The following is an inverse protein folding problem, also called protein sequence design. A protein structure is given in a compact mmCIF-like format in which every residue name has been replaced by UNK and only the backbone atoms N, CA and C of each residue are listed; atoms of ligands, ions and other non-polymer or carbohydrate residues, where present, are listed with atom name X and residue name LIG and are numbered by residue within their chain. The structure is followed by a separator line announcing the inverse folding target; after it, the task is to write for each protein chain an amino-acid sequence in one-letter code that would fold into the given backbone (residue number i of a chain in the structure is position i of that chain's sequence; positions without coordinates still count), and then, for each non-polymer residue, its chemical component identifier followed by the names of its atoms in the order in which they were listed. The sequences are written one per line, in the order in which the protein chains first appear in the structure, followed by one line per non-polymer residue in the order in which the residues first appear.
data_IF_096386760603
#
_entry.id   IF_096386760603
#
_cell.length_a   1.000
_cell.length_b   1.000
_cell.length_c   1.000
_cell.angle_alpha   90.00
_cell.angle_beta   90.00
_cell.angle_gamma   90.00
#
_symmetry.space_group_name_H-M   'P 1'
#
loop_
_entity.id
_entity.type
_entity.pdbx_description
1 polymer ?
2 polymer ?
3 polymer ?
4 non-polymer ?
5 water ?
#
loop_
_entity_poly.entity_id
_entity_poly.type
_entity_poly.pdbx_seq_one_letter_code
_entity_poly.pdbx_strand_id
2 'polydeoxyribonucleotide' '(DA)(DA)(DA)(DG)(DC)(DC)(DC)(DC)(DT)(DA)(DG)(DC)(DT)(DT)(DT)(DT)(DA)(DG)(DC)(DT)(DA)(DT)(DG)(DG)(DG)(DG)' ?
3 'polydeoxyribonucleotide' '(DT)(DA)(DT)(DT)(DA)(DC)' ?
#
# COMPACT_ATOMS: atom_id res chain seq x y z
N UNK A 10 3.57 -13.58 10.21
CA UNK A 10 4.07 -12.27 9.81
C UNK A 10 3.46 -11.91 8.48
N UNK A 11 3.74 -12.75 7.50
CA UNK A 11 3.24 -12.58 6.16
C UNK A 11 1.99 -13.39 5.88
N UNK A 12 1.06 -12.77 5.17
CA UNK A 12 -0.17 -13.42 4.80
C UNK A 12 -0.10 -13.53 3.27
N UNK A 13 -1.10 -14.18 2.68
CA UNK A 13 -1.14 -14.31 1.23
C UNK A 13 -2.55 -14.43 0.72
N UNK A 14 -2.77 -13.95 -0.50
CA UNK A 14 -4.05 -14.12 -1.14
C UNK A 14 -3.73 -15.24 -2.16
N UNK A 15 -4.53 -15.41 -3.20
CA UNK A 15 -4.22 -16.49 -4.14
C UNK A 15 -2.87 -16.33 -4.84
N UNK A 16 -2.46 -15.08 -5.04
CA UNK A 16 -1.24 -14.78 -5.81
C UNK A 16 -0.11 -13.96 -5.18
N UNK A 17 -0.33 -13.35 -4.03
CA UNK A 17 0.68 -12.47 -3.46
C UNK A 17 0.97 -12.79 -2.02
N UNK A 18 2.24 -12.69 -1.64
CA UNK A 18 2.66 -12.88 -0.25
C UNK A 18 2.92 -11.43 0.17
N UNK A 19 2.37 -11.02 1.31
CA UNK A 19 2.52 -9.63 1.70
C UNK A 19 2.39 -9.36 3.18
N UNK A 20 2.79 -8.14 3.53
CA UNK A 20 2.63 -7.58 4.86
C UNK A 20 2.69 -6.09 4.56
N UNK A 21 1.53 -5.46 4.52
CA UNK A 21 1.41 -4.04 4.20
C UNK A 21 0.67 -3.31 5.31
N UNK A 22 1.43 -2.60 6.15
CA UNK A 22 0.88 -1.88 7.29
C UNK A 22 0.92 -0.39 7.04
N UNK A 23 -0.13 0.31 7.46
CA UNK A 23 -0.22 1.74 7.21
C UNK A 23 -0.74 2.47 8.43
N UNK A 24 -0.25 3.71 8.60
CA UNK A 24 -0.78 4.58 9.63
C UNK A 24 -1.76 5.33 8.75
N UNK A 25 -2.99 5.49 9.20
CA UNK A 25 -4.03 6.20 8.47
C UNK A 25 -4.62 7.19 9.45
N UNK A 26 -4.76 8.45 9.05
CA UNK A 26 -5.33 9.47 9.93
C UNK A 26 -6.27 10.35 9.13
N UNK A 27 -7.45 10.62 9.68
CA UNK A 27 -8.40 11.54 9.03
C UNK A 27 -9.16 12.27 10.12
N UNK A 28 -9.77 13.41 9.76
CA UNK A 28 -10.47 14.24 10.70
C UNK A 28 -11.86 14.59 10.25
N UNK A 29 -12.71 15.03 11.19
CA UNK A 29 -14.09 15.42 10.87
C UNK A 29 -14.06 16.70 10.02
N UNK A 30 -15.13 16.94 9.29
CA UNK A 30 -15.31 18.13 8.47
C UNK A 30 -15.14 19.38 9.38
N UNK A 31 -14.41 20.39 8.90
CA UNK A 31 -14.15 21.64 9.64
C UNK A 31 -13.34 21.41 10.90
N UNK A 32 -12.79 20.21 11.04
CA UNK A 32 -12.03 19.83 12.22
C UNK A 32 -12.86 19.97 13.51
N UNK A 33 -14.16 19.77 13.40
CA UNK A 33 -15.04 19.85 14.57
C UNK A 33 -14.61 18.77 15.56
N UNK A 34 -14.63 19.12 16.84
CA UNK A 34 -14.25 18.21 17.91
C UNK A 34 -15.43 17.34 18.31
N UNK A 35 -15.85 16.48 17.39
CA UNK A 35 -17.02 15.63 17.64
C UNK A 35 -16.71 14.17 17.96
N UNK A 36 -15.45 13.76 17.91
CA UNK A 36 -15.13 12.36 18.19
C UNK A 36 -14.93 12.18 19.69
N UNK A 37 -16.02 12.32 20.44
CA UNK A 37 -15.99 12.21 21.89
C UNK A 37 -17.17 11.39 22.38
N UNK A 38 -17.15 11.01 23.66
CA UNK A 38 -18.26 10.25 24.22
C UNK A 38 -18.80 9.09 23.41
N UNK A 39 -20.11 9.07 23.23
CA UNK A 39 -20.80 8.01 22.53
C UNK A 39 -20.39 7.91 21.06
N UNK A 40 -20.10 9.05 20.45
CA UNK A 40 -19.71 9.06 19.04
C UNK A 40 -18.38 8.34 18.86
N UNK A 41 -17.42 8.62 19.74
CA UNK A 41 -16.10 7.99 19.70
C UNK A 41 -16.26 6.47 19.82
N UNK A 42 -17.08 6.05 20.77
CA UNK A 42 -17.31 4.64 21.03
C UNK A 42 -17.92 3.90 19.84
N UNK A 43 -18.96 4.46 19.26
CA UNK A 43 -19.65 3.86 18.14
C UNK A 43 -18.77 3.83 16.88
N UNK A 44 -17.99 4.89 16.68
CA UNK A 44 -17.09 5.00 15.56
C UNK A 44 -16.12 3.82 15.55
N UNK A 45 -15.50 3.56 16.69
CA UNK A 45 -14.53 2.46 16.79
C UNK A 45 -15.19 1.14 16.45
N UNK A 46 -16.40 0.98 16.96
CA UNK A 46 -17.18 -0.24 16.77
C UNK A 46 -17.50 -0.44 15.28
N UNK A 47 -17.87 0.63 14.59
CA UNK A 47 -18.18 0.54 13.16
C UNK A 47 -16.89 0.23 12.38
N UNK A 48 -15.76 0.84 12.74
CA UNK A 48 -14.50 0.62 12.04
C UNK A 48 -14.07 -0.86 12.20
N UNK A 49 -14.22 -1.38 13.41
CA UNK A 49 -13.86 -2.77 13.69
C UNK A 49 -14.71 -3.71 12.84
N UNK A 50 -15.99 -3.40 12.68
CA UNK A 50 -16.86 -4.25 11.88
C UNK A 50 -16.50 -4.17 10.39
N UNK A 51 -16.20 -2.97 9.90
CA UNK A 51 -15.81 -2.78 8.51
C UNK A 51 -14.55 -3.60 8.26
N UNK A 52 -13.58 -3.47 9.17
CA UNK A 52 -12.31 -4.18 9.04
C UNK A 52 -12.53 -5.68 9.00
N UNK A 53 -13.40 -6.18 9.88
CA UNK A 53 -13.68 -7.61 9.94
C UNK A 53 -14.23 -8.08 8.62
N UNK A 54 -15.19 -7.33 8.08
CA UNK A 54 -15.79 -7.69 6.81
C UNK A 54 -14.82 -7.59 5.64
N UNK A 55 -13.87 -6.67 5.75
CA UNK A 55 -12.91 -6.44 4.68
C UNK A 55 -11.56 -7.17 4.82
N UNK A 56 -11.45 -8.10 5.76
CA UNK A 56 -10.23 -8.88 5.98
C UNK A 56 -9.05 -7.96 6.26
N UNK A 57 -9.31 -6.89 7.02
CA UNK A 57 -8.29 -5.92 7.38
C UNK A 57 -8.01 -6.10 8.86
N UNK A 58 -6.74 -6.12 9.23
CA UNK A 58 -6.38 -6.28 10.62
C UNK A 58 -6.10 -4.92 11.24
N UNK A 59 -6.87 -4.56 12.26
CA UNK A 59 -6.65 -3.30 12.96
C UNK A 59 -5.64 -3.60 14.05
N UNK A 60 -4.48 -2.99 13.97
CA UNK A 60 -3.44 -3.19 14.95
C UNK A 60 -3.57 -2.16 16.08
N UNK A 61 -3.91 -0.93 15.72
CA UNK A 61 -4.08 0.13 16.71
C UNK A 61 -5.14 1.10 16.18
N UNK A 62 -5.94 1.66 17.08
CA UNK A 62 -6.94 2.64 16.69
C UNK A 62 -7.09 3.59 17.86
N UNK A 63 -6.72 4.84 17.66
CA UNK A 63 -6.79 5.88 18.68
C UNK A 63 -7.65 7.01 18.14
N UNK A 64 -8.42 7.63 19.03
CA UNK A 64 -9.24 8.77 18.66
C UNK A 64 -8.97 9.88 19.65
N UNK A 65 -9.10 11.10 19.17
CA UNK A 65 -8.99 12.28 19.98
C UNK A 65 -10.20 13.05 19.44
N UNK A 66 -10.58 14.11 20.14
CA UNK A 66 -11.74 14.90 19.75
C UNK A 66 -11.83 15.23 18.26
N UNK A 67 -10.71 15.45 17.60
CA UNK A 67 -10.76 15.86 16.20
C UNK A 67 -10.01 15.02 15.18
N UNK A 68 -9.73 13.77 15.49
CA UNK A 68 -9.06 12.91 14.53
C UNK A 68 -9.07 11.48 15.00
N UNK A 69 -8.87 10.57 14.06
CA UNK A 69 -8.80 9.16 14.36
C UNK A 69 -7.55 8.68 13.64
N UNK A 70 -6.78 7.85 14.32
CA UNK A 70 -5.56 7.27 13.78
C UNK A 70 -5.72 5.76 13.86
N UNK A 71 -5.43 5.09 12.76
CA UNK A 71 -5.52 3.65 12.66
C UNK A 71 -4.20 3.11 12.10
N UNK A 72 -3.76 1.97 12.62
CA UNK A 72 -2.57 1.31 12.10
C UNK A 72 -3.24 0.01 11.67
N UNK A 73 -3.20 -0.30 10.39
CA UNK A 73 -3.86 -1.50 9.86
C UNK A 73 -2.99 -2.25 8.86
N UNK A 74 -3.18 -3.57 8.77
CA UNK A 74 -2.47 -4.43 7.82
C UNK A 74 -3.54 -4.71 6.77
N UNK A 75 -3.25 -4.35 5.52
CA UNK A 75 -4.21 -4.47 4.44
C UNK A 75 -3.61 -5.13 3.20
N UNK A 76 -4.36 -6.07 2.63
CA UNK A 76 -3.95 -6.78 1.42
C UNK A 76 -3.79 -5.72 0.30
N UNK A 77 -2.60 -5.63 -0.31
CA UNK A 77 -2.28 -4.67 -1.38
C UNK A 77 -3.14 -4.82 -2.63
N UNK A 78 -3.62 -6.03 -2.92
CA UNK A 78 -4.48 -6.25 -4.07
C UNK A 78 -5.88 -5.69 -3.75
N UNK A 79 -6.22 -5.63 -2.47
CA UNK A 79 -7.52 -5.08 -2.08
C UNK A 79 -7.42 -3.56 -2.17
N UNK A 80 -6.38 -3.00 -1.57
CA UNK A 80 -6.17 -1.57 -1.63
C UNK A 80 -6.50 -0.84 -0.34
N UNK A 81 -5.54 -0.07 0.15
CA UNK A 81 -5.75 0.69 1.38
C UNK A 81 -6.88 1.70 1.16
N UNK A 82 -6.98 2.24 -0.05
CA UNK A 82 -8.01 3.21 -0.33
C UNK A 82 -9.41 2.63 -0.28
N UNK A 83 -9.53 1.34 -0.61
CA UNK A 83 -10.84 0.70 -0.57
C UNK A 83 -11.31 0.57 0.88
N UNK A 84 -10.38 0.23 1.77
CA UNK A 84 -10.72 0.13 3.19
C UNK A 84 -11.11 1.52 3.71
N UNK A 85 -10.30 2.52 3.38
CA UNK A 85 -10.55 3.89 3.84
C UNK A 85 -11.90 4.43 3.40
N UNK A 86 -12.26 4.28 2.13
CA UNK A 86 -13.54 4.83 1.71
C UNK A 86 -14.73 4.11 2.33
N UNK A 87 -14.58 2.82 2.65
CA UNK A 87 -15.68 2.09 3.25
C UNK A 87 -15.76 2.47 4.71
N UNK A 88 -14.62 2.57 5.38
CA UNK A 88 -14.63 2.93 6.79
C UNK A 88 -15.21 4.32 6.95
N UNK A 89 -14.77 5.24 6.10
CA UNK A 89 -15.26 6.61 6.19
C UNK A 89 -16.71 6.80 5.79
N UNK A 90 -17.07 6.28 4.62
CA UNK A 90 -18.43 6.41 4.13
C UNK A 90 -19.48 5.70 4.98
N UNK A 91 -19.16 4.48 5.43
CA UNK A 91 -20.11 3.75 6.25
C UNK A 91 -20.27 4.39 7.62
N UNK A 92 -19.15 4.78 8.24
CA UNK A 92 -19.21 5.41 9.55
C UNK A 92 -19.98 6.71 9.47
N UNK A 93 -19.82 7.44 8.38
CA UNK A 93 -20.49 8.72 8.22
C UNK A 93 -21.99 8.51 8.18
N UNK A 94 -22.44 7.66 7.27
CA UNK A 94 -23.85 7.36 7.10
C UNK A 94 -24.47 6.86 8.39
N UNK A 95 -23.87 5.86 9.02
CA UNK A 95 -24.40 5.31 10.25
C UNK A 95 -24.41 6.29 11.42
N UNK A 96 -23.28 6.92 11.69
CA UNK A 96 -23.22 7.88 12.79
C UNK A 96 -24.17 9.07 12.61
N UNK A 97 -24.34 9.54 11.38
CA UNK A 97 -25.23 10.67 11.15
C UNK A 97 -26.69 10.28 11.32
N UNK A 98 -27.00 8.99 11.16
CA UNK A 98 -28.35 8.49 11.36
C UNK A 98 -28.58 8.36 12.87
N UNK A 99 -27.58 7.88 13.58
CA UNK A 99 -27.69 7.64 15.01
C UNK A 99 -27.54 8.83 15.94
N UNK A 100 -26.79 9.84 15.51
CA UNK A 100 -26.54 11.03 16.30
C UNK A 100 -26.94 12.22 15.44
N UNK A 101 -28.19 12.65 15.60
CA UNK A 101 -28.76 13.74 14.81
C UNK A 101 -27.95 15.03 14.78
N UNK A 102 -27.30 15.38 15.88
CA UNK A 102 -26.50 16.60 15.90
C UNK A 102 -25.39 16.58 14.85
N UNK A 103 -24.94 15.38 14.48
CA UNK A 103 -23.90 15.24 13.47
C UNK A 103 -24.46 15.49 12.06
N UNK A 104 -25.75 15.21 11.89
CA UNK A 104 -26.41 15.37 10.60
C UNK A 104 -26.90 16.80 10.37
N UNK A 105 -27.33 17.46 11.45
CA UNK A 105 -27.86 18.81 11.33
C UNK A 105 -26.85 19.95 11.35
N UNK A 106 -25.70 19.72 11.95
CA UNK A 106 -24.68 20.75 12.06
C UNK A 106 -23.55 20.66 11.05
N UNK A 107 -23.51 19.59 10.28
CA UNK A 107 -22.46 19.39 9.30
C UNK A 107 -23.03 18.88 7.99
N UNK A 108 -22.41 19.26 6.86
CA UNK A 108 -22.87 18.83 5.56
C UNK A 108 -22.47 17.35 5.34
N UNK A 109 -21.37 16.95 5.95
CA UNK A 109 -20.86 15.59 5.85
C UNK A 109 -20.13 15.38 7.18
N UNK A 110 -19.83 14.14 7.54
CA UNK A 110 -19.12 13.94 8.79
C UNK A 110 -17.62 14.13 8.57
N UNK A 111 -17.11 13.62 7.45
CA UNK A 111 -15.67 13.69 7.18
C UNK A 111 -15.32 14.64 6.03
N UNK A 112 -14.03 14.72 5.72
CA UNK A 112 -13.58 15.53 4.60
C UNK A 112 -13.25 14.52 3.51
N UNK A 113 -12.84 15.03 2.36
CA UNK A 113 -12.44 14.22 1.21
C UNK A 113 -10.98 13.79 1.36
N UNK A 114 -10.32 14.13 2.46
CA UNK A 114 -8.90 13.82 2.62
C UNK A 114 -8.48 12.92 3.76
N UNK A 115 -7.25 12.41 3.67
CA UNK A 115 -6.70 11.58 4.74
C UNK A 115 -5.19 11.60 4.59
N UNK A 116 -4.50 11.10 5.60
CA UNK A 116 -3.04 11.01 5.64
C UNK A 116 -2.72 9.51 5.68
N UNK A 117 -1.71 9.07 4.93
CA UNK A 117 -1.33 7.65 4.91
C UNK A 117 0.21 7.50 4.89
N UNK A 118 0.76 6.66 5.76
CA UNK A 118 2.19 6.48 5.79
C UNK A 118 2.44 5.01 6.06
N UNK A 119 3.26 4.38 5.22
CA UNK A 119 3.56 2.96 5.41
C UNK A 119 4.41 2.72 6.64
N UNK A 120 4.30 1.52 7.19
CA UNK A 120 5.04 1.11 8.39
C UNK A 120 5.74 -0.19 7.99
N UNK A 121 6.91 -0.47 8.59
CA UNK A 121 7.64 -1.68 8.27
C UNK A 121 6.73 -2.88 8.37
N UNK A 122 6.72 -3.72 7.34
CA UNK A 122 5.84 -4.89 7.34
C UNK A 122 6.22 -5.97 8.33
N UNK A 123 7.49 -6.02 8.69
CA UNK A 123 8.01 -7.02 9.63
C UNK A 123 9.39 -6.52 10.06
N UNK A 124 9.94 -7.04 11.17
CA UNK A 124 11.27 -6.57 11.58
C UNK A 124 12.31 -6.91 10.50
N UNK A 125 13.39 -6.12 10.47
CA UNK A 125 14.46 -6.31 9.49
C UNK A 125 14.94 -7.74 9.39
N UNK A 126 15.16 -8.39 10.53
CA UNK A 126 15.65 -9.78 10.55
C UNK A 126 14.75 -10.73 9.75
N UNK A 127 13.45 -10.45 9.71
CA UNK A 127 12.51 -11.28 8.96
C UNK A 127 12.45 -10.90 7.48
N UNK A 128 12.32 -9.62 7.19
CA UNK A 128 12.22 -9.20 5.79
C UNK A 128 13.47 -9.58 4.99
N UNK A 129 14.64 -9.54 5.63
CA UNK A 129 15.91 -9.86 4.97
C UNK A 129 15.87 -11.15 4.18
N UNK A 130 15.26 -12.17 4.76
CA UNK A 130 15.15 -13.48 4.13
C UNK A 130 14.49 -13.40 2.76
N UNK A 131 13.55 -12.48 2.61
CA UNK A 131 12.81 -12.30 1.37
C UNK A 131 13.36 -11.35 0.34
N UNK A 132 14.24 -10.42 0.74
CA UNK A 132 14.70 -9.40 -0.21
C UNK A 132 16.17 -9.40 -0.50
N UNK A 133 16.95 -10.10 0.31
CA UNK A 133 18.38 -10.12 -0.01
C UNK A 133 19.09 -11.40 -0.38
N UNK A 134 18.85 -12.49 0.34
CA UNK A 134 19.42 -13.79 0.15
C UNK A 134 19.22 -14.74 1.32
N UNK B 10 9.34 14.80 2.17
CA UNK B 10 9.08 13.40 2.48
C UNK B 10 7.68 12.95 2.06
N UNK B 11 6.68 13.78 2.35
CA UNK B 11 5.30 13.45 1.99
C UNK B 11 4.87 14.11 0.70
N UNK B 12 4.17 13.33 -0.12
CA UNK B 12 3.67 13.79 -1.40
C UNK B 12 2.16 13.87 -1.26
N UNK B 13 1.48 14.40 -2.27
CA UNK B 13 0.01 14.44 -2.19
C UNK B 13 -0.60 14.38 -3.57
N UNK B 14 -1.77 13.78 -3.66
CA UNK B 14 -2.48 13.79 -4.93
C UNK B 14 -3.59 14.82 -4.68
N UNK B 15 -4.73 14.75 -5.36
CA UNK B 15 -5.75 15.76 -5.10
C UNK B 15 -6.38 15.69 -3.72
N UNK B 16 -6.44 14.48 -3.16
CA UNK B 16 -7.13 14.24 -1.90
C UNK B 16 -6.36 13.55 -0.77
N UNK B 17 -5.15 13.08 -1.05
CA UNK B 17 -4.42 12.34 -0.04
C UNK B 17 -3.00 12.80 0.13
N UNK B 18 -2.53 12.79 1.38
CA UNK B 18 -1.16 13.12 1.72
C UNK B 18 -0.59 11.76 2.08
N UNK B 19 0.55 11.40 1.51
CA UNK B 19 1.09 10.06 1.74
C UNK B 19 2.58 9.90 1.50
N UNK B 20 3.06 8.73 1.91
CA UNK B 20 4.43 8.26 1.68
C UNK B 20 4.27 6.76 1.90
N UNK B 21 4.20 6.00 0.82
CA UNK B 21 4.02 4.56 0.91
C UNK B 21 5.13 3.90 0.14
N UNK B 22 6.03 3.24 0.88
CA UNK B 22 7.19 2.61 0.29
C UNK B 22 7.02 1.12 0.43
N UNK B 23 7.46 0.38 -0.59
CA UNK B 23 7.33 -1.08 -0.59
C UNK B 23 8.55 -1.79 -1.15
N UNK B 24 8.87 -2.91 -0.52
CA UNK B 24 9.92 -3.81 -1.02
C UNK B 24 9.04 -4.70 -1.88
N UNK B 25 9.46 -4.93 -3.11
CA UNK B 25 8.72 -5.78 -4.04
C UNK B 25 9.74 -6.74 -4.61
N UNK B 26 9.43 -8.04 -4.61
CA UNK B 26 10.33 -9.05 -5.13
C UNK B 26 9.56 -10.08 -5.95
N UNK B 27 10.06 -10.42 -7.13
CA UNK B 27 9.42 -11.47 -7.94
C UNK B 27 10.52 -12.20 -8.70
N UNK B 28 10.22 -13.41 -9.18
CA UNK B 28 11.22 -14.24 -9.85
C UNK B 28 10.74 -14.75 -11.19
N UNK B 29 11.67 -15.21 -12.04
CA UNK B 29 11.32 -15.75 -13.35
C UNK B 29 10.57 -17.07 -13.17
N UNK B 30 9.79 -17.42 -14.18
CA UNK B 30 9.05 -18.68 -14.22
C UNK B 30 10.04 -19.83 -13.97
N UNK B 31 9.64 -20.82 -13.15
CA UNK B 31 10.50 -21.98 -12.82
C UNK B 31 11.77 -21.58 -12.08
N UNK B 32 11.84 -20.33 -11.65
CA UNK B 32 13.03 -19.81 -10.99
C UNK B 32 14.28 -19.93 -11.90
N UNK B 33 14.08 -19.86 -13.21
CA UNK B 33 15.21 -19.94 -14.15
C UNK B 33 16.21 -18.79 -13.89
N UNK B 34 17.50 -19.07 -14.04
CA UNK B 34 18.52 -18.05 -13.80
C UNK B 34 18.75 -17.25 -15.07
N UNK B 35 17.74 -16.51 -15.50
CA UNK B 35 17.83 -15.76 -16.73
C UNK B 35 18.15 -14.27 -16.59
N UNK B 36 18.11 -13.73 -15.38
CA UNK B 36 18.37 -12.31 -15.20
C UNK B 36 19.87 -12.01 -15.14
N UNK B 37 20.55 -12.19 -16.27
CA UNK B 37 21.98 -11.96 -16.34
C UNK B 37 22.35 -11.16 -17.59
N UNK B 38 23.50 -10.50 -17.55
CA UNK B 38 23.98 -9.75 -18.70
C UNK B 38 23.02 -8.77 -19.32
N UNK B 39 22.87 -8.87 -20.65
CA UNK B 39 22.01 -7.98 -21.40
C UNK B 39 20.56 -8.00 -20.92
N UNK B 40 20.06 -9.17 -20.55
CA UNK B 40 18.69 -9.30 -20.05
C UNK B 40 18.52 -8.45 -18.79
N UNK B 41 19.43 -8.60 -17.84
CA UNK B 41 19.38 -7.83 -16.61
C UNK B 41 19.44 -6.32 -16.87
N UNK B 42 20.33 -5.92 -17.78
CA UNK B 42 20.50 -4.51 -18.11
C UNK B 42 19.21 -3.94 -18.71
N UNK B 43 18.68 -4.64 -19.70
CA UNK B 43 17.46 -4.21 -20.36
C UNK B 43 16.25 -4.23 -19.42
N UNK B 44 16.17 -5.24 -18.55
CA UNK B 44 15.06 -5.31 -17.61
C UNK B 44 14.98 -4.04 -16.74
N UNK B 45 16.12 -3.60 -16.24
CA UNK B 45 16.15 -2.41 -15.39
C UNK B 45 15.72 -1.18 -16.17
N UNK B 46 16.17 -1.06 -17.42
CA UNK B 46 15.80 0.10 -18.23
C UNK B 46 14.30 0.13 -18.40
N UNK B 47 13.71 -1.02 -18.71
CA UNK B 47 12.27 -1.08 -18.91
C UNK B 47 11.51 -0.67 -17.65
N UNK B 48 11.91 -1.20 -16.51
CA UNK B 48 11.23 -0.87 -15.28
C UNK B 48 11.40 0.59 -14.88
N UNK B 49 12.54 1.16 -15.21
CA UNK B 49 12.74 2.58 -14.90
C UNK B 49 11.77 3.40 -15.76
N UNK B 50 11.61 3.02 -17.03
CA UNK B 50 10.70 3.73 -17.91
C UNK B 50 9.26 3.59 -17.43
N UNK B 51 8.87 2.38 -16.97
CA UNK B 51 7.53 2.14 -16.43
C UNK B 51 7.28 3.04 -15.22
N UNK B 52 8.26 3.08 -14.31
CA UNK B 52 8.12 3.89 -13.12
C UNK B 52 7.93 5.37 -13.47
N UNK B 53 8.76 5.87 -14.37
CA UNK B 53 8.67 7.25 -14.83
C UNK B 53 7.27 7.55 -15.32
N UNK B 54 6.77 6.72 -16.22
CA UNK B 54 5.45 6.91 -16.78
C UNK B 54 4.33 6.82 -15.77
N UNK B 55 4.50 5.96 -14.76
CA UNK B 55 3.45 5.77 -13.76
C UNK B 55 3.64 6.60 -12.51
N UNK B 56 4.56 7.56 -12.54
CA UNK B 56 4.80 8.43 -11.38
C UNK B 56 5.17 7.65 -10.13
N UNK B 57 6.01 6.62 -10.31
CA UNK B 57 6.45 5.80 -9.20
C UNK B 57 7.93 6.13 -8.99
N UNK B 58 8.35 6.31 -7.75
CA UNK B 58 9.74 6.61 -7.50
C UNK B 58 10.46 5.31 -7.14
N UNK B 59 11.46 4.94 -7.93
CA UNK B 59 12.25 3.75 -7.65
C UNK B 59 13.41 4.19 -6.77
N UNK B 60 13.39 3.78 -5.51
CA UNK B 60 14.43 4.14 -4.56
C UNK B 60 15.66 3.27 -4.83
N UNK B 61 15.43 1.98 -5.02
CA UNK B 61 16.52 1.04 -5.29
C UNK B 61 15.95 -0.12 -6.11
N UNK B 62 16.78 -0.72 -6.96
CA UNK B 62 16.38 -1.86 -7.78
C UNK B 62 17.62 -2.72 -8.00
N UNK B 63 17.53 -4.00 -7.67
CA UNK B 63 18.67 -4.89 -7.84
C UNK B 63 18.16 -6.21 -8.36
N UNK B 64 19.00 -6.90 -9.11
CA UNK B 64 18.63 -8.20 -9.64
C UNK B 64 19.73 -9.19 -9.35
N UNK B 65 19.33 -10.42 -9.09
CA UNK B 65 20.26 -11.51 -8.92
C UNK B 65 19.80 -12.34 -10.15
N UNK B 66 20.52 -13.39 -10.46
CA UNK B 66 20.17 -14.21 -11.60
C UNK B 66 18.73 -14.71 -11.61
N UNK B 67 18.15 -14.94 -10.44
CA UNK B 67 16.80 -15.48 -10.36
C UNK B 67 15.74 -14.66 -9.62
N UNK B 68 15.95 -13.36 -9.50
CA UNK B 68 14.97 -12.50 -8.85
C UNK B 68 15.34 -11.04 -8.99
N UNK B 69 14.35 -10.18 -8.83
CA UNK B 69 14.56 -8.75 -8.87
C UNK B 69 13.89 -8.21 -7.62
N UNK B 70 14.52 -7.22 -7.01
CA UNK B 70 14.04 -6.57 -5.81
C UNK B 70 14.00 -5.07 -6.07
N UNK B 71 12.85 -4.48 -5.81
CA UNK B 71 12.61 -3.07 -6.02
C UNK B 71 12.11 -2.46 -4.71
N UNK B 72 12.63 -1.28 -4.37
CA UNK B 72 12.15 -0.52 -3.20
C UNK B 72 11.53 0.67 -3.94
N UNK B 73 10.22 0.89 -3.78
CA UNK B 73 9.55 1.99 -4.47
C UNK B 73 8.53 2.77 -3.64
N UNK B 74 8.36 4.06 -3.94
CA UNK B 74 7.38 4.91 -3.25
C UNK B 74 6.27 5.02 -4.27
N UNK B 75 5.06 4.60 -3.88
CA UNK B 75 3.93 4.58 -4.79
C UNK B 75 2.68 5.21 -4.17
N UNK B 76 1.99 6.03 -4.96
CA UNK B 76 0.75 6.68 -4.54
C UNK B 76 -0.24 5.54 -4.21
N UNK B 77 -0.78 5.52 -2.96
CA UNK B 77 -1.73 4.46 -2.58
C UNK B 77 -3.04 4.45 -3.37
N UNK B 78 -3.44 5.60 -3.90
CA UNK B 78 -4.65 5.69 -4.69
C UNK B 78 -4.40 5.00 -6.04
N UNK B 79 -3.17 5.05 -6.51
CA UNK B 79 -2.82 4.39 -7.76
C UNK B 79 -2.75 2.88 -7.52
N UNK B 80 -2.03 2.48 -6.48
CA UNK B 80 -1.93 1.07 -6.16
C UNK B 80 -0.64 0.37 -6.57
N UNK B 81 -0.05 -0.30 -5.60
CA UNK B 81 1.19 -1.02 -5.81
C UNK B 81 0.98 -2.14 -6.84
N UNK B 82 -0.20 -2.75 -6.86
CA UNK B 82 -0.47 -3.82 -7.82
C UNK B 82 -0.51 -3.32 -9.26
N UNK B 83 -0.98 -2.10 -9.47
CA UNK B 83 -1.02 -1.56 -10.83
C UNK B 83 0.41 -1.33 -11.33
N UNK B 84 1.31 -0.91 -10.44
CA UNK B 84 2.70 -0.73 -10.82
C UNK B 84 3.31 -2.11 -11.10
N UNK B 85 3.03 -3.09 -10.24
CA UNK B 85 3.60 -4.41 -10.44
C UNK B 85 3.13 -5.06 -11.74
N UNK B 86 1.84 -4.95 -12.00
CA UNK B 86 1.24 -5.52 -13.20
C UNK B 86 1.92 -4.97 -14.46
N UNK B 87 2.12 -3.65 -14.51
CA UNK B 87 2.73 -3.01 -15.65
C UNK B 87 4.21 -3.35 -15.78
N UNK B 88 4.93 -3.29 -14.66
CA UNK B 88 6.35 -3.59 -14.66
C UNK B 88 6.62 -5.01 -15.10
N UNK B 89 5.86 -5.98 -14.58
CA UNK B 89 6.04 -7.38 -14.96
C UNK B 89 5.54 -7.67 -16.37
N UNK B 90 4.33 -7.23 -16.67
CA UNK B 90 3.75 -7.46 -17.97
C UNK B 90 4.50 -6.86 -19.15
N UNK B 91 4.90 -5.60 -19.01
CA UNK B 91 5.62 -4.97 -20.11
C UNK B 91 7.02 -5.53 -20.27
N UNK B 92 7.73 -5.78 -19.16
CA UNK B 92 9.07 -6.33 -19.27
C UNK B 92 9.03 -7.73 -19.88
N UNK B 93 8.01 -8.51 -19.56
CA UNK B 93 7.89 -9.85 -20.12
C UNK B 93 7.73 -9.72 -21.64
N UNK B 94 6.79 -8.88 -22.06
CA UNK B 94 6.54 -8.68 -23.47
C UNK B 94 7.81 -8.27 -24.22
N UNK B 95 8.38 -7.14 -23.83
CA UNK B 95 9.59 -6.62 -24.47
C UNK B 95 10.78 -7.58 -24.42
N UNK B 96 11.08 -8.11 -23.24
CA UNK B 96 12.23 -9.02 -23.13
C UNK B 96 12.06 -10.27 -23.99
N UNK B 97 10.84 -10.80 -24.08
CA UNK B 97 10.60 -11.98 -24.89
C UNK B 97 10.70 -11.68 -26.39
N UNK B 98 10.45 -10.43 -26.75
CA UNK B 98 10.58 -10.03 -28.14
C UNK B 98 12.06 -9.85 -28.46
N UNK B 99 12.79 -9.27 -27.50
CA UNK B 99 14.20 -8.98 -27.70
C UNK B 99 15.18 -10.13 -27.53
N UNK B 100 14.85 -11.06 -26.64
CA UNK B 100 15.73 -12.20 -26.37
C UNK B 100 14.93 -13.45 -26.65
N UNK B 101 15.04 -13.93 -27.88
CA UNK B 101 14.34 -15.12 -28.36
C UNK B 101 14.39 -16.35 -27.45
N UNK B 102 15.51 -16.59 -26.77
CA UNK B 102 15.60 -17.75 -25.87
C UNK B 102 14.62 -17.67 -24.71
N UNK B 103 14.28 -16.45 -24.30
CA UNK B 103 13.32 -16.25 -23.21
C UNK B 103 11.92 -16.60 -23.69
N UNK B 104 11.70 -16.55 -24.99
CA UNK B 104 10.40 -16.86 -25.54
C UNK B 104 10.28 -18.33 -25.90
N UNK B 105 11.36 -18.93 -26.38
CA UNK B 105 11.31 -20.33 -26.77
C UNK B 105 11.43 -21.34 -25.63
N UNK B 106 12.19 -20.99 -24.61
CA UNK B 106 12.40 -21.89 -23.47
C UNK B 106 11.41 -21.75 -22.31
N UNK B 107 10.51 -20.79 -22.40
CA UNK B 107 9.56 -20.55 -21.32
C UNK B 107 8.17 -20.19 -21.81
N UNK B 108 7.13 -20.60 -21.07
CA UNK B 108 5.76 -20.28 -21.48
C UNK B 108 5.48 -18.80 -21.21
N UNK B 109 6.08 -18.29 -20.13
CA UNK B 109 5.96 -16.90 -19.71
C UNK B 109 7.33 -16.53 -19.13
N UNK B 110 7.62 -15.24 -18.98
CA UNK B 110 8.89 -14.87 -18.36
C UNK B 110 8.75 -14.92 -16.84
N UNK B 111 7.62 -14.44 -16.32
CA UNK B 111 7.41 -14.40 -14.89
C UNK B 111 6.33 -15.38 -14.40
N UNK B 112 6.12 -15.39 -13.10
CA UNK B 112 5.06 -16.22 -12.51
C UNK B 112 3.90 -15.26 -12.21
N UNK B 113 2.82 -15.81 -11.65
CA UNK B 113 1.63 -15.02 -11.26
C UNK B 113 1.81 -14.47 -9.84
N UNK B 114 3.00 -14.62 -9.26
CA UNK B 114 3.20 -14.20 -7.88
C UNK B 114 4.32 -13.20 -7.63
N UNK B 115 4.28 -12.58 -6.45
CA UNK B 115 5.29 -11.63 -6.03
C UNK B 115 5.22 -11.55 -4.50
N UNK B 116 6.24 -10.92 -3.92
CA UNK B 116 6.33 -10.70 -2.48
C UNK B 116 6.28 -9.18 -2.29
N UNK B 117 5.52 -8.70 -1.31
CA UNK B 117 5.43 -7.26 -1.05
C UNK B 117 5.47 -6.98 0.46
N UNK B 118 6.31 -6.05 0.88
CA UNK B 118 6.41 -5.71 2.30
C UNK B 118 6.56 -4.20 2.42
N UNK B 119 5.70 -3.56 3.22
CA UNK B 119 5.81 -2.11 3.39
C UNK B 119 7.08 -1.74 4.16
N UNK B 120 7.53 -0.51 3.95
CA UNK B 120 8.73 0.06 4.58
C UNK B 120 8.26 1.38 5.20
N UNK B 121 8.87 1.79 6.31
CA UNK B 121 8.47 3.06 6.93
C UNK B 121 8.43 4.21 5.95
N UNK B 122 7.33 4.98 5.97
CA UNK B 122 7.16 6.09 5.05
C UNK B 122 8.10 7.27 5.22
N UNK B 123 8.52 7.52 6.45
CA UNK B 123 9.43 8.62 6.71
C UNK B 123 10.09 8.34 8.06
N UNK B 124 11.12 9.13 8.43
CA UNK B 124 11.73 8.84 9.74
C UNK B 124 10.71 9.07 10.85
N UNK B 125 10.77 8.23 11.88
CA UNK B 125 9.87 8.30 13.03
C UNK B 125 9.63 9.72 13.53
N UNK B 126 10.68 10.53 13.49
CA UNK B 126 10.63 11.92 13.96
C UNK B 126 9.53 12.66 13.20
N UNK B 127 9.50 12.45 11.89
CA UNK B 127 8.53 13.11 11.03
C UNK B 127 7.12 12.50 11.11
N UNK B 128 7.04 11.16 11.15
CA UNK B 128 5.74 10.51 11.21
C UNK B 128 4.91 10.88 12.43
N UNK B 129 5.55 10.90 13.60
CA UNK B 129 4.86 11.24 14.85
C UNK B 129 4.10 12.55 14.76
N UNK B 130 4.68 13.52 14.07
CA UNK B 130 4.07 14.83 13.86
C UNK B 130 2.66 14.71 13.23
N UNK B 131 2.49 13.73 12.34
CA UNK B 131 1.21 13.54 11.66
C UNK B 131 0.26 12.56 12.31
N UNK B 132 0.75 11.70 13.20
CA UNK B 132 -0.12 10.69 13.81
C UNK B 132 -0.39 10.84 15.31
N UNK B 133 0.33 11.75 15.97
CA UNK B 133 0.15 11.98 17.40
C UNK B 133 0.30 13.46 17.73
N UNK B 134 -0.21 13.87 18.88
CA UNK B 134 -0.13 15.26 19.30
C UNK B 134 1.32 15.67 19.55
#
# INVERSE_FOLDING_TARGET
GSAMASNAVLYKSNHNVVYSCKYHIVWCPKYRRKVLVGAVEMRLKEIIQEVAKELRVEIIEMQTDKDHIHILADIDPSFGVMKFIKTAKGRSSRILRQEFNHLKTKLPTLWTNSCFISTVGGAPLNVVKQYIENQQNSNRPKQKEKWKSYVDNLQTKAL
GSAMASNAVLYKSNHNVVYSCKYHIVWCPKYRRKVLVGAVEMRLKEIIQEVAKELRVEIIEMQTDKDHIHILADIDPSFGVMKFIKTAKGRSSRILRQEFNHLKTKLPTLWTNSCFISTVGGAPLNVVKQYIENQQNSNRPKQKEKWKSYVDNLQTKAL
#
